data_IF_380398035670
#
_entry.id   IF_380398035670
#
_cell.length_a   1.000
_cell.length_b   1.000
_cell.length_c   1.000
_cell.angle_alpha   90.00
_cell.angle_beta   90.00
_cell.angle_gamma   90.00
#
_symmetry.space_group_name_H-M   'P 1'
#
loop_
_entity.id
_entity.type
_entity.pdbx_description
1 polymer ?
#
# COMPACT_ATOMS: atom_id res chain seq x y z
N UNK A 1 -41.19 -14.72 -16.79
CA UNK A 1 -40.69 -13.13 -15.31
C UNK A 1 -39.36 -13.85 -15.40
N UNK A 2 -38.28 -13.22 -15.42
CA UNK A 2 -36.56 -13.97 -14.91
C UNK A 2 -36.66 -13.34 -13.30
N UNK A 3 -36.70 -14.08 -12.10
CA UNK A 3 -36.58 -14.16 -10.68
C UNK A 3 -34.99 -13.05 -10.98
N UNK A 4 -35.00 -12.14 -10.43
CA UNK A 4 -33.90 -11.43 -10.56
C UNK A 4 -32.91 -11.76 -9.37
N UNK A 5 -31.45 -11.92 -9.38
CA UNK A 5 -30.77 -13.01 -8.31
C UNK A 5 -30.87 -11.83 -7.22
N UNK A 6 -31.09 -12.33 -5.71
CA UNK A 6 -30.54 -11.35 -4.46
C UNK A 6 -29.49 -11.23 -4.42
N UNK A 7 -28.35 -12.38 -5.30
CA UNK A 7 -26.88 -12.69 -4.91
C UNK A 7 -26.35 -12.61 -6.08
N UNK A 8 -25.05 -12.57 -5.89
CA UNK A 8 -24.30 -13.11 -7.25
C UNK A 8 -24.68 -13.74 -7.84
N UNK A 9 -24.09 -14.08 -9.73
CA UNK A 9 -24.64 -15.57 -9.95
C UNK A 9 -23.59 -16.21 -10.16
N UNK A 10 -24.03 -17.57 -10.43
CA UNK A 10 -23.12 -18.93 -10.45
C UNK A 10 -21.73 -18.69 -11.14
N UNK A 11 -22.27 -17.36 -12.84
CA UNK A 11 -20.57 -17.34 -13.41
C UNK A 11 -19.93 -16.67 -12.72
N UNK A 12 -19.94 -15.02 -11.92
CA UNK A 12 -19.30 -14.11 -10.85
C UNK A 12 -18.89 -14.84 -10.28
N UNK A 13 -19.40 -15.96 -9.42
CA UNK A 13 -18.87 -16.56 -8.45
C UNK A 13 -17.94 -17.87 -8.88
N UNK A 14 -18.27 -18.65 -10.11
CA UNK A 14 -17.08 -19.23 -10.79
C UNK A 14 -16.04 -18.34 -10.54
N UNK A 15 -15.94 -16.88 -11.43
CA UNK A 15 -15.02 -16.58 -11.47
C UNK A 15 -13.60 -16.23 -10.69
N UNK A 16 -14.57 -15.80 -9.65
CA UNK A 16 -14.29 -15.30 -8.60
C UNK A 16 -13.54 -16.42 -7.61
N UNK A 17 -13.66 -17.47 -7.94
CA UNK A 17 -13.35 -18.72 -6.95
C UNK A 17 -12.18 -19.61 -8.11
N UNK A 18 -11.61 -18.72 -9.22
CA UNK A 18 -10.30 -18.95 -10.22
C UNK A 18 -9.50 -18.30 -9.49
N UNK A 19 -8.42 -19.58 -9.67
CA UNK A 19 -6.98 -18.32 -9.18
C UNK A 19 -6.52 -17.16 -10.05
N UNK A 20 -5.68 -15.84 -9.35
CA UNK A 20 -4.85 -14.99 -10.34
C UNK A 20 -4.17 -15.41 -11.02
N UNK A 21 -4.19 -14.83 -12.32
CA UNK A 21 -3.48 -15.30 -13.04
C UNK A 21 -1.90 -14.49 -13.23
N UNK A 22 -1.21 -15.24 -12.90
CA UNK A 22 0.43 -14.61 -13.13
C UNK A 22 0.94 -13.09 -13.67
N UNK A 23 -0.04 -13.30 -15.04
CA UNK A 23 0.15 -11.68 -15.40
C UNK A 23 -0.41 -10.90 -14.95
N UNK A 24 -1.10 -10.89 -14.08
CA UNK A 24 -1.95 -9.86 -13.38
C UNK A 24 -0.55 -9.42 -12.16
N UNK A 25 0.06 -10.25 -11.77
CA UNK A 25 0.67 -9.93 -10.77
C UNK A 25 2.28 -8.87 -10.76
N UNK A 26 2.31 -8.74 -9.74
CA UNK A 26 3.59 -7.49 -9.86
C UNK A 26 4.30 -7.93 -8.84
N UNK A 27 5.51 -7.40 -8.77
CA UNK A 27 6.52 -7.64 -7.74
C UNK A 27 6.92 -6.11 -7.51
N UNK A 28 7.17 -5.63 -6.22
CA UNK A 28 7.79 -4.37 -5.90
C UNK A 28 8.48 -4.47 -4.27
N UNK A 29 9.68 -4.60 -4.46
CA UNK A 29 10.58 -4.89 -2.89
C UNK A 29 10.38 -6.01 -2.47
N UNK A 30 10.00 -7.41 -3.13
CA UNK A 30 9.78 -8.67 -2.76
C UNK A 30 8.56 -8.74 -2.61
N UNK A 31 7.09 -7.68 -2.84
CA UNK A 31 5.66 -7.90 -2.26
C UNK A 31 5.03 -8.09 -3.79
N UNK A 32 4.64 -9.38 -3.87
CA UNK A 32 3.67 -9.30 -4.81
C UNK A 32 1.96 -8.64 -4.73
N UNK A 33 1.96 -8.20 -5.65
CA UNK A 33 0.49 -7.00 -5.58
C UNK A 33 0.31 -6.89 -6.82
N UNK A 34 -1.36 -6.58 -6.71
CA UNK A 34 -1.91 -5.82 -7.82
C UNK A 34 -1.73 -4.60 -7.76
N UNK A 35 -1.56 -3.94 -9.75
CA UNK A 35 -2.01 -2.69 -9.80
C UNK A 35 -3.72 -2.30 -9.56
N UNK A 36 -3.90 -0.99 -9.33
CA UNK A 36 -5.06 -0.56 -8.68
C UNK A 36 -5.75 -0.29 -10.15
N UNK A 37 -5.27 0.27 -10.91
CA UNK A 37 -6.31 -0.03 -12.36
C UNK A 37 -6.11 -1.40 -12.94
N UNK A 38 -5.85 -2.41 -12.68
CA UNK A 38 -6.76 -3.88 -12.91
C UNK A 38 -7.15 -4.44 -12.26
N UNK A 39 -6.90 -4.05 -10.83
CA UNK A 39 -8.45 -4.64 -9.43
C UNK A 39 -9.65 -3.72 -10.11
N UNK A 40 -9.67 -2.62 -10.82
CA UNK A 40 -10.76 -1.47 -11.16
C UNK A 40 -11.21 -2.32 -12.49
N UNK A 41 -10.34 -3.01 -13.38
CA UNK A 41 -10.86 -4.11 -14.18
C UNK A 41 -11.37 -4.97 -14.22
N UNK A 42 -10.75 -5.72 -12.97
CA UNK A 42 -11.85 -7.00 -12.71
C UNK A 42 -13.65 -6.67 -11.83
N UNK A 43 -13.41 -5.26 -11.26
CA UNK A 43 -14.12 -4.93 -10.72
C UNK A 43 -15.11 -5.06 -11.68
N UNK A 44 -14.90 -3.84 -12.83
CA UNK A 44 -15.55 -3.75 -14.12
C UNK A 44 -16.26 -5.08 -14.51
N UNK A 45 -15.22 -6.00 -15.15
CA UNK A 45 -15.48 -7.23 -15.63
C UNK A 45 -16.48 -7.98 -14.75
N UNK A 46 -16.88 -8.48 -13.29
CA UNK A 46 -17.29 -9.00 -13.07
C UNK A 46 -18.42 -8.79 -12.67
N UNK A 47 -18.57 -7.12 -12.05
CA UNK A 47 -19.93 -6.69 -11.90
C UNK A 47 -20.42 -5.44 -12.46
N UNK A 48 -20.02 -5.21 -13.72
CA UNK A 48 -20.03 -4.32 -14.72
C UNK A 48 -20.11 -2.79 -14.35
N UNK A 49 -19.82 -1.85 -15.37
CA UNK A 49 -19.86 -0.42 -14.77
C UNK A 49 -20.67 0.77 -13.33
N UNK A 50 -21.54 -0.48 -13.63
CA UNK A 50 -22.99 0.13 -12.74
C UNK A 50 -22.85 -0.39 -11.56
N UNK A 51 -22.36 -1.72 -11.40
CA UNK A 51 -22.86 -2.91 -10.48
C UNK A 51 -22.00 -2.90 -8.87
N UNK A 52 -21.03 -1.59 -8.51
CA UNK A 52 -19.98 -1.25 -7.99
C UNK A 52 -20.09 0.48 -7.56
N UNK A 53 -20.07 0.73 -6.10
CA UNK A 53 -19.25 2.28 -5.94
C UNK A 53 -18.48 2.05 -5.13
N UNK A 54 -17.30 3.45 -5.27
CA UNK A 54 -16.07 3.25 -4.58
C UNK A 54 -16.67 5.03 -3.94
N UNK A 55 -16.70 5.04 -2.23
CA UNK A 55 -16.33 5.78 -1.91
C UNK A 55 -14.65 6.43 -1.15
N UNK A 56 -14.71 7.80 -0.67
CA UNK A 56 -13.35 7.94 -0.04
C UNK A 56 -14.12 8.48 0.97
N UNK A 57 -13.99 7.54 2.41
CA UNK A 57 -14.66 7.97 3.81
C UNK A 57 -14.23 9.29 4.22
N UNK A 58 -12.50 9.09 4.56
CA UNK A 58 -11.64 10.13 4.68
C UNK A 58 -10.18 10.28 3.93
N UNK A 59 -9.75 11.34 3.83
CA UNK A 59 -8.33 11.37 3.49
C UNK A 59 -7.14 12.75 4.23
N UNK A 60 -6.90 12.18 4.86
CA UNK A 60 -6.03 12.57 6.06
C UNK A 60 -4.74 12.45 6.23
N UNK A 61 -3.87 14.00 5.84
CA UNK A 61 -2.55 14.63 6.06
C UNK A 61 -1.92 13.96 7.37
N UNK A 62 -0.90 12.89 7.14
CA UNK A 62 -0.62 12.18 8.47
C UNK A 62 0.31 12.81 8.81
N UNK A 63 1.46 13.47 7.54
CA UNK A 63 2.63 14.04 8.08
C UNK A 63 3.27 14.37 7.23
N UNK A 64 3.85 16.20 6.72
CA UNK A 64 4.18 16.85 6.21
C UNK A 64 5.66 17.04 6.75
N UNK A 65 6.95 16.63 5.87
CA UNK A 65 8.19 16.85 6.18
C UNK A 65 9.60 17.08 5.01
N UNK A 66 10.23 17.67 5.16
CA UNK A 66 11.33 18.45 4.44
C UNK A 66 12.37 17.04 4.63
N UNK A 67 12.95 16.63 3.76
CA UNK A 67 13.72 15.25 4.34
C UNK A 67 14.85 15.90 4.83
N UNK A 68 15.46 16.54 4.46
CA UNK A 68 16.42 17.17 5.51
C UNK A 68 16.27 18.97 5.54
N UNK A 69 16.58 19.74 6.31
CA UNK A 69 16.07 21.46 6.66
C UNK A 69 17.07 21.98 5.19
N UNK A 70 16.66 22.96 4.33
CA UNK A 70 17.00 23.23 2.97
C UNK A 70 17.18 22.04 2.24
N UNK A 71 16.77 21.23 1.77
CA UNK A 71 16.96 19.90 0.62
C UNK A 71 15.91 20.44 -0.56
N UNK A 72 14.56 21.29 0.16
CA UNK A 72 13.19 21.40 -1.04
C UNK A 72 13.31 19.89 -1.68
N UNK A 73 13.41 18.51 -0.52
CA UNK A 73 13.02 17.54 -0.74
C UNK A 73 11.77 16.98 0.36
N UNK A 74 10.70 16.58 -0.25
CA UNK A 74 9.53 15.98 0.84
C UNK A 74 9.07 14.94 1.17
N UNK A 75 9.04 14.64 1.92
CA UNK A 75 8.22 13.28 2.43
C UNK A 75 6.99 13.39 2.98
N UNK A 76 6.07 13.33 1.91
CA UNK A 76 4.63 13.47 2.47
C UNK A 76 3.68 11.80 2.43
N UNK A 77 2.96 11.76 4.09
CA UNK A 77 2.32 10.53 4.31
C UNK A 77 0.96 11.05 4.20
N UNK A 78 -0.08 10.18 3.23
CA UNK A 78 -1.37 10.42 3.82
C UNK A 78 -2.27 9.44 4.24
N UNK A 79 -3.06 9.15 5.10
CA UNK A 79 -4.27 8.02 5.46
C UNK A 79 -5.24 8.16 4.54
N UNK A 80 -6.14 6.94 3.71
CA UNK A 80 -7.18 6.67 3.40
C UNK A 80 -8.12 6.06 4.29
N UNK A 81 -9.74 6.32 4.16
CA UNK A 81 -10.37 5.37 4.63
C UNK A 81 -11.20 4.85 3.42
N UNK A 82 -11.51 3.92 2.80
CA UNK A 82 -12.49 3.77 1.46
C UNK A 82 -13.63 2.74 1.65
N UNK A 83 -14.75 3.32 1.16
CA UNK A 83 -15.48 2.23 1.29
C UNK A 83 -15.78 1.19 -0.14
N UNK A 84 -16.13 -0.01 -0.61
CA UNK A 84 -16.40 -0.34 -1.74
C UNK A 84 -17.80 -1.02 -1.13
N UNK A 85 -18.83 -0.78 -2.27
CA UNK A 85 -20.25 -1.14 -2.49
C UNK A 85 -20.25 -2.00 -3.69
N UNK A 86 -20.73 -3.67 -3.15
CA UNK A 86 -21.03 -4.05 -4.52
C UNK A 86 -22.53 -4.11 -4.27
N UNK A 87 -23.11 -4.54 -6.01
CA UNK A 87 -24.52 -4.30 -6.30
C UNK A 87 -24.45 -5.55 -7.16
N UNK A 88 -26.00 -5.82 -6.80
CA UNK A 88 -26.57 -6.76 -8.00
C UNK A 88 -26.95 -6.33 -9.05
N UNK A 89 -26.96 -6.97 -9.87
CA UNK A 89 -27.55 -6.53 -11.45
C UNK A 89 -29.09 -5.52 -11.89
N UNK A 90 -29.65 -5.61 -10.45
CA UNK A 90 -30.73 -4.76 -10.47
C UNK A 90 -30.27 -3.32 -9.58
N UNK A 91 -28.93 -3.28 -9.35
CA UNK A 91 -28.48 -2.40 -9.48
C UNK A 91 -28.67 -1.84 -7.22
N UNK A 92 -29.30 -2.61 -6.32
CA UNK A 92 -29.51 -3.12 -5.16
C UNK A 92 -27.93 -3.80 -4.38
N UNK A 93 -27.67 -2.64 -3.66
CA UNK A 93 -26.47 -3.18 -2.50
C UNK A 93 -26.66 -4.68 -2.34
N UNK A 94 -25.24 -5.28 -2.65
CA UNK A 94 -24.97 -6.81 -1.90
C UNK A 94 -24.18 -6.26 -0.32
N UNK A 95 -23.11 -5.90 -0.77
CA UNK A 95 -22.17 -6.25 0.24
C UNK A 95 -21.49 -4.76 0.25
N UNK A 96 -21.01 -4.16 1.67
CA UNK A 96 -19.94 -3.28 1.89
C UNK A 96 -18.98 -3.60 2.24
N UNK A 97 -17.29 -3.47 1.69
CA UNK A 97 -16.17 -3.28 2.78
C UNK A 97 -15.71 -1.99 2.62
N UNK A 98 -15.02 -1.78 3.83
CA UNK A 98 -14.49 -1.21 4.54
C UNK A 98 -12.76 -1.17 5.08
N UNK A 99 -12.00 -0.29 4.13
CA UNK A 99 -10.57 -0.48 4.93
C UNK A 99 -9.83 0.62 4.53
N UNK A 100 -8.67 0.71 5.65
CA UNK A 100 -7.64 2.08 5.07
C UNK A 100 -6.15 1.68 4.63
N UNK A 101 -5.74 2.88 4.39
CA UNK A 101 -3.90 2.40 3.93
C UNK A 101 -3.72 3.90 4.35
N UNK A 102 -2.18 3.94 4.56
CA UNK A 102 -1.23 4.75 4.30
C UNK A 102 -0.82 4.62 3.25
N UNK A 103 -0.53 5.94 2.92
CA UNK A 103 0.04 6.14 1.06
C UNK A 103 1.36 6.95 1.31
N UNK A 104 2.86 6.66 1.08
CA UNK A 104 3.55 8.12 0.92
C UNK A 104 4.35 8.30 -0.17
N UNK A 105 4.71 9.34 0.17
CA UNK A 105 5.78 10.08 -1.44
C UNK A 105 6.92 10.36 -0.69
N UNK A 106 7.99 9.38 -0.87
CA UNK A 106 9.26 9.68 -0.18
C UNK A 106 10.05 10.57 -1.00
N UNK A 107 10.89 11.73 -0.45
CA UNK A 107 12.12 12.19 -1.21
C UNK A 107 11.65 13.14 -2.31
N UNK A 108 10.62 13.36 -2.35
CA UNK A 108 9.98 13.84 -3.71
C UNK A 108 10.52 15.17 -3.97
N UNK A 109 11.15 15.90 -5.22
CA UNK A 109 11.69 17.18 -5.33
C UNK A 109 10.68 18.84 -5.35
N UNK A 110 9.38 18.27 -5.57
CA UNK A 110 8.28 19.27 -5.44
C UNK A 110 7.01 18.99 -4.71
N UNK A 111 6.83 19.57 -3.74
CA UNK A 111 5.78 19.61 -2.69
C UNK A 111 4.54 18.84 -3.33
N UNK A 112 3.89 20.25 -4.33
CA UNK A 112 2.87 19.95 -4.92
C UNK A 112 2.67 18.18 -5.60
N UNK A 113 3.59 17.63 -6.33
CA UNK A 113 3.73 16.34 -6.61
C UNK A 113 3.78 15.46 -5.76
N UNK A 114 4.50 15.70 -4.54
CA UNK A 114 4.47 14.75 -3.28
C UNK A 114 3.20 14.69 -2.95
N UNK A 115 2.47 15.54 -2.75
CA UNK A 115 1.35 15.23 -1.85
C UNK A 115 0.46 14.47 -3.11
N UNK A 116 0.16 14.86 -4.41
CA UNK A 116 -0.47 14.19 -5.28
C UNK A 116 -0.37 12.97 -5.34
N UNK A 117 1.12 12.12 -5.43
CA UNK A 117 1.85 10.91 -5.51
C UNK A 117 1.11 10.23 -4.05
N UNK A 118 1.30 10.98 -2.81
CA UNK A 118 1.35 10.37 -1.72
C UNK A 118 -0.43 9.86 -1.24
N UNK A 119 -1.06 10.84 -1.89
CA UNK A 119 -2.52 10.84 -1.57
C UNK A 119 -3.56 9.79 -2.48
N UNK A 120 -2.80 9.77 -3.94
CA UNK A 120 -3.31 8.55 -4.83
C UNK A 120 -2.98 7.14 -3.93
N UNK A 121 -1.50 7.54 -4.06
CA UNK A 121 -1.08 5.68 -3.34
C UNK A 121 -2.06 5.21 -2.09
N UNK A 122 -2.51 6.21 -1.14
CA UNK A 122 -3.20 6.32 -0.16
C UNK A 122 -4.58 5.27 -0.48
N UNK A 123 -4.90 5.85 -1.49
CA UNK A 123 -6.43 6.07 -1.98
C UNK A 123 -6.28 4.74 -2.91
N UNK A 124 -5.87 4.27 -3.61
CA UNK A 124 -5.15 2.99 -4.30
C UNK A 124 -4.62 1.85 -3.57
N UNK A 125 -4.42 2.11 -2.00
CA UNK A 125 -4.13 1.03 -1.59
C UNK A 125 -5.23 0.85 -0.46
N UNK A 126 -6.26 1.61 -0.08
CA UNK A 126 -7.36 1.50 0.85
C UNK A 126 -8.23 0.46 -0.45
N UNK A 127 -8.07 0.67 -1.61
CA UNK A 127 -9.20 0.61 -2.78
C UNK A 127 -9.12 -0.79 -2.71
N UNK A 128 -7.57 -1.37 -2.89
CA UNK A 128 -7.33 -2.85 -3.35
C UNK A 128 -7.61 -3.54 -1.81
N UNK A 129 -7.39 -2.82 -0.63
CA UNK A 129 -7.89 -3.88 0.57
C UNK A 129 -9.13 -4.23 0.47
N UNK A 130 -9.81 -2.73 0.25
CA UNK A 130 -11.40 -3.43 0.38
C UNK A 130 -12.35 -4.67 -0.80
N UNK A 131 -11.01 -4.75 -1.83
CA UNK A 131 -11.58 -5.81 -3.00
C UNK A 131 -10.97 -7.25 -2.67
N UNK A 132 -9.97 -7.52 -1.40
CA UNK A 132 -9.70 -8.74 -1.23
C UNK A 132 -9.99 -9.00 -0.65
N UNK A 133 -11.66 -8.41 -0.05
CA UNK A 133 -12.61 -9.45 0.48
C UNK A 133 -13.54 -10.32 -0.61
N UNK A 134 -13.36 -9.67 -2.01
CA UNK A 134 -13.60 -10.48 -3.01
C UNK A 134 -12.95 -11.74 -3.53
N UNK A 135 -12.28 -12.20 -3.27
CA UNK A 135 -11.01 -13.48 -3.08
C UNK A 135 -10.06 -13.11 -4.11
N UNK A 136 -9.67 -14.51 -4.74
CA UNK A 136 -8.03 -14.27 -5.31
C UNK A 136 -7.76 -13.48 -6.20
N UNK A 137 -9.03 -13.24 -6.97
CA UNK A 137 -9.36 -12.36 -8.13
C UNK A 137 -8.31 -10.77 -7.79
N UNK A 138 -8.87 -10.31 -6.43
CA UNK A 138 -8.13 -9.23 -6.03
C UNK A 138 -7.44 -9.47 -5.55
N UNK A 139 -6.49 -10.46 -5.26
CA UNK A 139 -5.19 -10.81 -4.39
C UNK A 139 -4.92 -11.25 -3.03
N UNK A 140 -5.77 -12.15 -2.83
CA UNK A 140 -6.29 -12.39 -1.41
C UNK A 140 -5.27 -13.49 -1.51
N UNK A 141 -4.99 -14.19 -2.42
CA UNK A 141 -4.40 -15.49 -2.09
C UNK A 141 -2.53 -14.57 -1.92
N UNK A 142 -2.23 -13.84 -2.48
CA UNK A 142 -1.00 -13.12 -2.72
C UNK A 142 -0.47 -12.46 -0.76
N UNK A 143 -1.94 -12.70 -0.08
CA UNK A 143 -0.95 -12.62 1.52
C UNK A 143 -0.42 -13.57 2.03
N UNK A 144 -0.45 -15.09 1.37
CA UNK A 144 -0.03 -16.28 1.62
C UNK A 144 1.12 -15.94 0.61
N UNK A 145 2.08 -15.52 1.12
CA UNK A 145 3.86 -15.43 0.76
C UNK A 145 3.70 -15.04 -0.59
N UNK A 146 2.97 -14.16 -1.10
CA UNK A 146 2.59 -14.13 -2.74
C UNK A 146 2.29 -15.01 -3.33
N UNK A 147 1.83 -15.68 -3.04
CA UNK A 147 1.31 -16.98 -3.70
C UNK A 147 -0.16 -17.01 -4.73
N UNK A 148 0.02 -17.93 -5.80
CA UNK A 148 -1.03 -17.70 -6.59
C UNK A 148 -1.63 -18.61 -6.66
N UNK A 149 -1.72 -20.00 -5.95
CA UNK A 149 -2.82 -20.85 -5.60
C UNK A 149 -4.09 -20.15 -5.08
N UNK A 150 -5.31 -20.71 -5.40
CA UNK A 150 -6.27 -20.15 -5.13
C UNK A 150 -6.39 -20.43 -3.61
N UNK A 151 -6.67 -20.02 -2.54
CA UNK A 151 -6.74 -19.64 -0.92
C UNK A 151 -8.32 -19.77 -0.54
N UNK A 152 -9.35 -19.68 -1.75
CA UNK A 152 -10.38 -19.62 -1.34
C UNK A 152 -11.02 -20.68 -2.63
N UNK A 153 -11.78 -22.04 -1.91
CA UNK A 153 -12.16 -23.22 -2.89
C UNK A 153 -13.50 -23.58 -3.39
N UNK A 154 -14.00 -22.67 -2.18
CA UNK A 154 -15.64 -23.03 -2.34
C UNK A 154 -16.20 -21.31 -1.36
N UNK A 155 -17.47 -21.30 -1.37
CA UNK A 155 -18.19 -20.80 -0.88
C UNK A 155 -19.46 -21.34 0.02
N UNK A 156 -20.05 -21.99 1.26
CA UNK A 156 -21.16 -22.47 1.67
C UNK A 156 -22.55 -22.02 1.06
N UNK A 157 -22.46 -20.54 1.00
CA UNK A 157 -23.60 -19.77 1.19
C UNK A 157 -23.92 -19.66 -0.84
N UNK A 158 -23.17 -20.01 -1.43
CA UNK A 158 -23.06 -20.12 -2.94
C UNK A 158 -23.56 -22.24 -3.49
N UNK A 159 -22.73 -22.93 -2.71
CA UNK A 159 -22.67 -24.29 -3.07
C UNK A 159 -23.21 -25.31 -2.70
N UNK A 160 -23.12 -24.77 -1.18
CA UNK A 160 -23.74 -25.82 -0.33
C UNK A 160 -23.12 -27.18 0.32
N UNK A 161 -22.08 -27.86 -0.06
CA UNK A 161 -21.11 -28.96 0.32
C UNK A 161 -19.79 -28.23 0.69
N UNK A 162 -19.03 -28.76 1.61
CA UNK A 162 -17.82 -28.20 1.99
C UNK A 162 -16.88 -28.34 0.93
N UNK A 163 -15.81 -27.83 0.87
CA UNK A 163 -14.61 -28.88 0.44
C UNK A 163 -13.53 -29.20 1.72
N UNK A 164 -12.88 -30.01 1.94
CA UNK A 164 -12.80 -30.51 3.02
C UNK A 164 -11.21 -29.77 3.18
N UNK A 165 -11.28 -28.70 4.60
CA UNK A 165 -9.93 -27.88 4.90
C UNK A 165 -8.47 -28.87 4.60
N UNK A 166 -8.26 -30.15 4.77
CA UNK A 166 -7.13 -30.75 4.45
C UNK A 166 -6.91 -30.63 3.00
N UNK A 167 -7.86 -29.90 1.73
CA UNK A 167 -7.52 -29.37 0.45
C UNK A 167 -7.26 -28.14 0.29
N UNK A 168 -7.18 -27.31 1.36
CA UNK A 168 -6.71 -25.74 1.38
C UNK A 168 -5.05 -25.88 1.05
N UNK A 169 -4.92 -24.74 0.61
CA UNK A 169 -3.40 -24.71 0.45
C UNK A 169 -2.71 -23.93 1.97
N UNK A 170 -1.62 -24.53 2.04
CA UNK A 170 -0.93 -24.53 3.58
C UNK A 170 -0.81 -22.89 3.88
N UNK A 171 -1.35 -22.43 4.61
CA UNK A 171 -1.23 -21.14 5.57
C UNK A 171 0.19 -21.20 5.87
N UNK A 172 1.00 -20.13 5.12
CA UNK A 172 2.37 -19.56 5.07
C UNK A 172 2.50 -18.16 5.97
N UNK A 173 3.33 -17.59 5.84
CA UNK A 173 3.75 -16.07 6.66
C UNK A 173 3.10 -14.98 5.82
N UNK A 174 2.52 -14.08 6.18
CA UNK A 174 1.69 -12.71 5.52
C UNK A 174 3.24 -12.11 5.09
N UNK A 175 3.54 -11.55 3.61
CA UNK A 175 4.49 -10.44 2.94
C UNK A 175 5.05 -9.50 4.53
N UNK A 176 6.03 -9.85 5.06
CA UNK A 176 6.51 -8.66 5.86
C UNK A 176 7.26 -7.92 4.89
N UNK A 177 6.92 -6.65 4.48
CA UNK A 177 7.99 -6.01 4.24
C UNK A 177 9.48 -5.86 4.34
N UNK A 178 10.05 -6.46 3.42
CA UNK A 178 11.16 -6.28 3.56
C UNK A 178 12.13 -5.38 4.15
N UNK A 179 12.68 -5.07 5.49
CA UNK A 179 13.03 -3.82 5.93
C UNK A 179 13.98 -3.36 4.82
N UNK A 180 14.17 -2.30 4.22
CA UNK A 180 15.41 -1.53 3.61
C UNK A 180 15.99 -1.76 5.60
N UNK A 181 17.06 -2.73 5.74
CA UNK A 181 17.91 -2.35 6.73
C UNK A 181 18.66 -1.20 6.38
N UNK A 182 18.01 -0.21 7.51
CA UNK A 182 18.74 1.10 7.62
C UNK A 182 19.56 0.48 8.37
N UNK A 183 21.16 0.54 7.56
CA UNK A 183 22.19 1.01 8.10
C UNK A 183 21.96 2.17 9.12
N UNK A 184 22.14 1.67 10.36
CA UNK A 184 22.39 2.61 11.16
C UNK A 184 23.66 4.04 10.76
N UNK A 185 22.60 5.21 10.23
CA UNK A 185 23.40 6.40 10.16
C UNK A 185 24.56 6.72 10.70
N UNK A 186 25.72 6.64 10.23
CA UNK A 186 27.25 6.92 10.42
C UNK A 186 26.92 8.17 12.02
N UNK A 187 27.06 7.51 12.67
CA UNK A 187 26.80 8.80 14.06
C UNK A 187 27.85 9.56 13.83
N UNK A 188 27.14 11.69 13.81
CA UNK A 188 27.43 12.17 13.30
C UNK A 188 28.82 12.92 13.94
N UNK A 189 30.05 12.68 12.77
CA UNK A 189 31.35 13.19 13.47
C UNK A 189 31.24 14.35 14.40
N UNK A 190 32.07 13.85 15.28
CA UNK A 190 32.12 15.21 16.55
C UNK A 190 32.57 16.15 15.53
N UNK A 191 32.47 17.49 15.57
CA UNK A 191 33.20 18.89 15.18
C UNK A 191 34.43 19.23 15.36
N UNK A 192 35.30 19.39 14.42
CA UNK A 192 36.42 19.66 14.87
C UNK A 192 36.74 20.32 15.78
N UNK A 193 37.69 20.13 16.59
CA UNK A 193 38.50 21.02 17.99
C UNK A 193 39.22 21.77 17.71
N UNK A 194 38.96 23.32 17.82
CA UNK A 194 39.27 24.49 17.42
C UNK A 194 40.33 23.96 18.04
N UNK A 195 41.55 23.98 17.37
CA UNK A 195 43.10 24.69 17.58
C UNK A 195 43.17 25.72 18.68
N UNK A 196 43.86 25.47 19.83
CA UNK A 196 44.18 26.70 20.90
C UNK A 196 45.02 27.81 19.98
N UNK A 197 44.72 29.10 20.31
CA UNK A 197 45.86 30.02 19.79
C UNK A 197 47.25 29.65 20.18
N UNK A 198 47.74 29.56 19.17
CA UNK A 198 49.58 29.87 19.16
C UNK A 198 49.82 30.70 19.78
N UNK A 199 50.86 30.76 20.91
CA UNK A 199 51.46 32.13 21.82
C UNK A 199 51.97 32.81 20.69
N UNK A 200 52.35 33.95 20.28
CA UNK A 200 52.90 34.90 19.82
C UNK A 200 54.56 35.04 20.46
N UNK A 201 55.88 34.88 19.64
CA UNK A 201 56.96 35.19 20.26
C UNK A 201 57.09 36.36 21.15
N UNK A 202 57.37 36.82 22.26
CA UNK A 202 57.93 38.02 22.98
C UNK A 202 59.24 38.32 22.09
N UNK A 203 59.01 40.02 22.27
CA UNK A 203 60.70 40.73 21.81
C UNK A 203 61.18 41.20 22.83
N UNK A 204 62.43 41.10 22.09
CA UNK A 204 63.91 41.59 23.65
C UNK A 204 63.74 42.64 23.82
N UNK A 205 64.28 43.02 25.05
CA UNK A 205 63.92 44.44 25.93
C UNK A 205 65.15 45.17 25.41
N UNK A 206 64.85 46.39 25.50
CA UNK A 206 65.85 47.55 24.82
C UNK A 206 66.37 47.78 25.81
N UNK A 207 67.78 47.94 25.86
CA UNK A 207 68.98 48.50 26.94
C UNK A 207 68.68 50.19 26.71
N UNK A 208 69.13 50.37 28.10
CA UNK A 208 69.20 51.86 27.92
C UNK A 208 70.72 52.36 28.46
N UNK A 209 71.17 53.02 27.33
CA UNK A 209 72.50 53.71 27.32
C UNK A 209 72.53 55.51 27.91
N UNK A 210 73.58 55.61 29.17
CA UNK A 210 73.46 56.87 29.92
C UNK A 210 73.21 57.88 29.30
#
# INVERSE_FOLDING_TARGET
>A
MSTTPARLTEQQVAFLLQPISEKRVRNLRGMSHLEAWDVRRQLIRVFGFDGFTIETISLDLVSERETQAGSNRWTIVYRAQVRLTIKATDGRPLTVFEDAAAGDAINQPKLGDAHDLAMKTALSQALKRCAVNLGDQFGLSLYNDGSQAPVVLRSLAYMGEPVKESEDTPVGSEPTPQGQSAEPDPDPTPPPTKAAPQQAPTAPAAVPDP
#
